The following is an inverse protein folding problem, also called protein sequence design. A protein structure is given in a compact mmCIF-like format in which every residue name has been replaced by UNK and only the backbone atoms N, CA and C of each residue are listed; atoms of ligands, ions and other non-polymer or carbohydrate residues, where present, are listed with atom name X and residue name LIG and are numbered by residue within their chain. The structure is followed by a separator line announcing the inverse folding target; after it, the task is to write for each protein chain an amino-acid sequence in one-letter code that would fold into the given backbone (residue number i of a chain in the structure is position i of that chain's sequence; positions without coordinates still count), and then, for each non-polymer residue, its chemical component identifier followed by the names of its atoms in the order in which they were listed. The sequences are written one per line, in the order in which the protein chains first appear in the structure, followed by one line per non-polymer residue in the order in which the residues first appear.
data_IF_582041047193
#
_entry.id   IF_582041047193
#
_cell.length_a   1.000
_cell.length_b   1.000
_cell.length_c   1.000
_cell.angle_alpha   90.00
_cell.angle_beta   90.00
_cell.angle_gamma   90.00
#
_symmetry.space_group_name_H-M   'P 1'
#
loop_
_entity.id
_entity.type
_entity.pdbx_description
1 polymer ?
#
# COMPACT_ATOMS: atom_id res chain seq x y z
N UNK A 1 11.80 15.79 13.42
CA UNK A 1 9.92 15.86 12.90
C UNK A 1 9.42 14.20 13.01
N UNK A 2 8.57 14.62 13.46
CA UNK A 2 8.46 12.84 14.38
C UNK A 2 7.40 12.67 12.43
N UNK A 3 7.75 11.39 12.16
CA UNK A 3 7.25 10.51 10.84
C UNK A 3 6.27 9.85 11.44
N UNK A 4 4.95 10.31 11.29
CA UNK A 4 3.64 9.46 11.40
C UNK A 4 4.05 7.79 11.35
N UNK A 5 4.97 7.23 11.67
CA UNK A 5 5.08 5.86 11.23
C UNK A 5 3.89 4.69 11.42
N UNK A 6 3.16 5.14 11.83
CA UNK A 6 1.82 4.39 11.80
C UNK A 6 0.53 4.65 11.50
N UNK A 7 -0.25 4.15 10.97
CA UNK A 7 -1.75 4.90 10.40
C UNK A 7 -2.85 4.21 11.41
N UNK A 8 -3.85 5.21 11.85
CA UNK A 8 -4.66 4.38 12.61
C UNK A 8 -5.34 3.58 12.36
N UNK A 9 -5.83 2.18 13.52
CA UNK A 9 -6.59 1.22 13.39
C UNK A 9 -5.16 -0.03 12.47
N UNK A 10 -3.74 0.61 11.87
CA UNK A 10 -3.74 -0.50 11.26
C UNK A 10 -2.41 -0.61 12.18
N UNK A 11 -2.06 -2.07 12.12
CA UNK A 11 -1.49 -2.53 13.21
C UNK A 11 0.03 -3.02 12.75
N UNK A 12 0.85 -2.49 11.43
CA UNK A 12 1.87 -2.07 10.73
C UNK A 12 2.67 -0.60 10.94
N UNK A 13 3.73 -0.37 11.09
CA UNK A 13 4.66 0.30 10.62
C UNK A 13 5.04 0.84 9.05
N UNK A 14 4.68 2.12 8.36
CA UNK A 14 5.22 1.97 7.03
C UNK A 14 6.77 1.36 6.92
N UNK A 15 7.34 1.07 7.81
CA UNK A 15 8.91 0.90 7.79
C UNK A 15 8.24 -1.00 7.68
N UNK A 16 7.34 -1.61 7.82
CA UNK A 16 7.59 -2.77 7.88
C UNK A 16 7.00 -3.12 5.70
N UNK A 17 6.53 -1.89 5.75
CA UNK A 17 5.82 -2.50 4.16
C UNK A 17 6.56 -2.65 3.76
N UNK A 18 6.37 -3.61 2.20
CA UNK A 18 7.57 -3.86 0.70
C UNK A 18 6.91 -2.80 -0.43
N UNK A 19 5.58 -3.07 -0.36
CA UNK A 19 4.97 -2.62 -1.61
C UNK A 19 3.76 -2.91 -1.32
N UNK A 20 2.44 -1.82 -1.88
CA UNK A 20 0.43 -2.24 -2.13
C UNK A 20 0.13 -2.77 -2.81
N UNK A 21 -0.87 -2.90 -3.05
CA UNK A 21 -1.99 -3.37 -4.18
C UNK A 21 -3.45 -2.45 -3.77
N UNK A 22 -3.73 -1.29 -4.13
CA UNK A 22 -4.99 -0.79 -4.04
C UNK A 22 -6.04 -1.57 -4.73
N UNK A 23 -7.18 -2.13 -4.17
CA UNK A 23 -8.55 -2.02 -4.70
C UNK A 23 -9.46 -1.43 -4.35
N UNK A 24 -10.35 -1.54 -4.90
CA UNK A 24 -11.61 0.07 -4.39
C UNK A 24 -12.13 0.33 -3.13
N UNK A 25 -12.01 -0.52 -2.46
CA UNK A 25 -12.37 -0.29 -1.17
C UNK A 25 -11.46 -1.24 0.03
N UNK A 26 -10.13 -2.54 -0.50
CA UNK A 26 -9.37 -2.61 0.26
C UNK A 26 -7.69 -2.46 0.10
N UNK A 27 -7.02 -2.74 0.55
CA UNK A 27 -5.44 -2.70 0.14
C UNK A 27 -5.05 -4.08 0.50
N UNK A 28 -4.22 -4.63 -0.73
CA UNK A 28 -3.36 -5.48 0.23
C UNK A 28 -2.08 -5.17 -0.22
N UNK A 29 -1.31 -5.44 1.27
CA UNK A 29 0.21 -4.75 1.31
C UNK A 29 0.74 -6.18 1.67
N UNK A 30 1.85 -6.15 1.11
CA UNK A 30 2.89 -6.85 1.02
C UNK A 30 3.87 -6.57 1.91
N UNK A 31 4.39 -7.13 3.51
CA UNK A 31 5.19 -6.55 4.29
C UNK A 31 6.71 -7.16 3.72
N UNK A 32 7.47 -6.97 4.16
CA UNK A 32 9.19 -6.77 4.21
C UNK A 32 9.43 -8.14 4.65
N UNK A 33 8.61 -8.94 5.45
CA UNK A 33 9.29 -10.47 5.97
C UNK A 33 8.32 -11.56 4.91
N UNK A 34 7.81 -10.42 4.34
CA UNK A 34 7.28 -11.77 3.07
C UNK A 34 5.74 -12.36 3.27
N UNK A 35 5.04 -11.70 4.27
CA UNK A 35 3.50 -12.04 4.51
C UNK A 35 2.73 -10.56 3.88
N UNK A 36 1.83 -11.56 3.58
CA UNK A 36 0.80 -10.77 2.28
C UNK A 36 -0.52 -10.47 3.94
N UNK A 37 -1.26 -8.66 3.79
CA UNK A 37 -2.07 -8.65 4.44
C UNK A 37 -2.99 -8.00 3.97
N UNK A 38 -4.36 -8.27 4.23
CA UNK A 38 -5.73 -7.15 3.54
C UNK A 38 -5.93 -6.34 4.78
N UNK A 39 -6.32 -4.87 3.81
CA UNK A 39 -6.56 -4.09 5.27
C UNK A 39 -7.85 -3.44 4.55
N UNK A 40 -9.25 -3.07 5.02
CA UNK A 40 -10.09 -2.18 4.55
C UNK A 40 -9.94 -1.04 5.82
N UNK A 41 -8.94 0.53 5.08
CA UNK A 41 -9.49 1.37 6.15
C UNK A 41 -10.86 2.13 5.81
N UNK A 42 -11.63 2.83 6.79
CA UNK A 42 -12.61 3.23 6.86
C UNK A 42 -12.59 4.60 6.39
N UNK A 43 -11.33 5.17 5.96
CA UNK A 43 -10.97 6.40 4.68
C UNK A 43 -9.83 5.84 3.93
N UNK A 44 -10.36 4.95 2.93
CA UNK A 44 -9.82 4.34 1.79
C UNK A 44 -8.26 5.73 1.13
N UNK A 45 -8.83 6.66 1.04
CA UNK A 45 -8.36 7.99 0.84
C UNK A 45 -7.19 8.71 1.44
N UNK A 46 -7.77 8.57 3.03
CA UNK A 46 -6.57 9.06 3.48
C UNK A 46 -5.36 7.95 3.82
N UNK A 47 -5.59 6.60 3.78
CA UNK A 47 -4.75 5.27 3.89
C UNK A 47 -3.62 5.50 2.50
N UNK A 48 -4.50 5.99 1.37
CA UNK A 48 -3.50 5.59 0.31
C UNK A 48 -2.92 6.93 0.06
N UNK A 49 -2.95 8.06 0.57
CA UNK A 49 -2.04 9.13 0.94
C UNK A 49 -1.15 9.16 2.11
N UNK A 50 -0.96 8.29 2.88
CA UNK A 50 0.02 7.73 3.77
C UNK A 50 0.76 6.85 3.56
N UNK A 51 0.28 5.94 2.32
CA UNK A 51 1.52 4.79 1.81
C UNK A 51 1.99 5.90 0.64
N UNK A 52 1.52 6.63 0.22
CA UNK A 52 2.26 7.62 -0.57
C UNK A 52 3.34 8.51 -0.17
N UNK A 53 2.79 8.98 0.73
CA UNK A 53 3.58 9.77 1.94
C UNK A 53 4.79 9.15 2.34
N UNK A 54 4.88 7.76 2.90
CA UNK A 54 5.68 7.05 3.27
C UNK A 54 6.37 6.36 2.40
N UNK A 55 5.95 6.60 0.95
CA UNK A 55 6.42 5.92 -0.18
C UNK A 55 7.10 4.75 -0.54
N UNK A 56 5.77 3.76 0.10
CA UNK A 56 5.58 2.80 -0.47
C UNK A 56 4.74 2.48 -1.65
N UNK A 57 5.97 1.94 -2.55
CA UNK A 57 5.44 1.20 -4.35
C UNK A 57 4.04 1.06 -4.14
N UNK A 58 3.10 1.26 -5.01
CA UNK A 58 2.37 1.08 -5.92
C UNK A 58 2.33 0.01 -6.84
N UNK A 59 1.95 -1.51 -6.82
CA UNK A 59 2.11 -2.64 -7.81
C UNK A 59 1.46 -2.60 -9.05
N UNK A 60 0.20 -1.24 -8.77
CA UNK A 60 -0.31 -1.42 -10.04
C UNK A 60 0.74 0.28 -11.19
N UNK A 61 1.47 1.35 -10.34
CA UNK A 61 2.03 1.58 -11.22
C UNK A 61 3.41 1.07 -11.33
N UNK A 62 4.03 0.06 -10.98
CA UNK A 62 4.83 -0.50 -11.35
C UNK A 62 4.91 -0.75 -13.22
N UNK A 63 5.93 -0.16 -13.40
CA UNK A 63 6.08 -0.31 -15.15
C UNK A 63 6.31 -2.07 -15.38
N UNK A 64 5.36 -2.15 -16.36
CA UNK A 64 5.23 -3.18 -16.91
C UNK A 64 4.14 -4.24 -16.42
N UNK A 65 3.32 -4.13 -15.35
CA UNK A 65 2.15 -4.17 -15.12
C UNK A 65 1.09 -4.52 -15.99
N UNK A 66 1.21 -3.79 -16.65
CA UNK A 66 0.22 -3.70 -18.24
C UNK A 66 0.44 -4.22 -18.76
N UNK A 67 0.32 -5.05 -19.47
CA UNK A 67 0.23 -6.01 -20.36
C UNK A 67 -0.96 -5.64 -21.55
N UNK A 68 -0.76 -4.40 -22.33
CA UNK A 68 -1.35 -4.31 -23.23
C UNK A 68 -0.91 -5.23 -23.94
N UNK A 69 -2.18 -5.75 -24.10
CA UNK A 69 -2.44 -7.20 -25.55
C UNK A 69 -2.49 -6.14 -26.62
N UNK A 70 -1.45 -5.75 -27.82
CA UNK A 70 -1.60 -4.99 -29.17
C UNK A 70 -2.61 -6.28 -29.46
N UNK A 71 -3.90 -5.92 -30.37
CA UNK A 71 -4.95 -6.67 -31.00
C UNK A 71 -3.88 -6.74 -32.63
#
# INVERSE_FOLDING_TARGET
MATANHYPDFGYTAGQLAKFLAASDFFTIMLKNGDIIHFTPKDVTAFRRWLEQNKIPNIRSEEGWVVTKKD
#
